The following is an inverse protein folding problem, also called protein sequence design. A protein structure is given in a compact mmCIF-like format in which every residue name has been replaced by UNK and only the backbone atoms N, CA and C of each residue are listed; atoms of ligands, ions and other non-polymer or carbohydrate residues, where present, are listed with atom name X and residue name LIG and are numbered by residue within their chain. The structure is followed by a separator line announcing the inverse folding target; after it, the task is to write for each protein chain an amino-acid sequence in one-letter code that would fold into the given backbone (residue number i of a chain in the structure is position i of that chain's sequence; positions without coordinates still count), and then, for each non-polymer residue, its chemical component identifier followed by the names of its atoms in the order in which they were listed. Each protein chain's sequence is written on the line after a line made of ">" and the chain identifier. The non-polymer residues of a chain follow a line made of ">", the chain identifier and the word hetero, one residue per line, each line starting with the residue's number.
data_IF_438101545680
#
_entry.id   IF_438101545680
#
_cell.length_a   1.000
_cell.length_b   1.000
_cell.length_c   1.000
_cell.angle_alpha   90.00
_cell.angle_beta   90.00
_cell.angle_gamma   90.00
#
_symmetry.space_group_name_H-M   'P 1'
#
loop_
_entity.id
_entity.type
_entity.pdbx_description
1 polymer ?
#
# COMPACT_ATOMS: atom_id res chain seq x y z
N UNK A 1 -6.00 -17.39 -0.06
CA UNK A 1 -5.35 -16.79 -0.89
C UNK A 1 -5.87 -15.59 -1.12
N UNK A 2 -5.24 -14.37 -1.24
CA UNK A 2 -5.97 -13.07 -1.34
C UNK A 2 -6.05 -12.79 -2.59
N UNK A 3 -7.66 -12.12 -2.72
CA UNK A 3 -8.21 -11.84 -4.46
C UNK A 3 -7.51 -10.48 -4.34
N UNK A 4 -6.79 -10.69 -5.26
CA UNK A 4 -6.23 -8.84 -5.54
C UNK A 4 -6.94 -7.99 -6.43
N UNK A 5 -8.06 -8.63 -7.12
CA UNK A 5 -9.23 -7.65 -7.68
C UNK A 5 -9.77 -7.31 -6.75
N UNK A 6 -10.21 -7.96 -5.51
CA UNK A 6 -11.19 -7.42 -4.28
C UNK A 6 -10.42 -6.19 -3.66
N UNK A 7 -9.31 -6.35 -3.55
CA UNK A 7 -8.64 -5.86 -2.92
C UNK A 7 -8.54 -3.95 -3.53
N UNK A 8 -8.01 -3.94 -5.11
CA UNK A 8 -7.98 -3.25 -6.05
C UNK A 8 -9.48 -2.30 -5.79
N UNK A 9 -10.34 -3.05 -5.84
CA UNK A 9 -12.14 -3.12 -5.90
C UNK A 9 -12.64 -1.76 -4.21
N UNK A 10 -11.93 -2.42 -3.51
CA UNK A 10 -11.69 -1.82 -1.84
C UNK A 10 -11.33 -0.66 -2.22
N UNK A 11 -10.55 -0.19 -2.95
CA UNK A 11 -9.99 1.06 -2.93
C UNK A 11 -11.17 2.07 -4.13
N UNK A 12 -11.30 1.12 -4.76
CA UNK A 12 -12.51 2.16 -5.91
C UNK A 12 -13.86 2.52 -5.30
N UNK A 13 -13.72 1.46 -4.49
CA UNK A 13 -15.34 1.67 -3.43
C UNK A 13 -15.08 2.93 -3.11
N UNK A 14 -13.84 3.64 -2.44
CA UNK A 14 -13.64 3.98 -1.42
C UNK A 14 -12.93 5.69 -1.74
N UNK A 15 -12.80 6.03 -3.20
CA UNK A 15 -12.22 6.67 -3.90
C UNK A 15 -13.21 7.92 -4.09
N UNK A 16 -12.80 9.28 -3.27
CA UNK A 16 -13.68 9.88 -3.27
C UNK A 16 -14.35 10.44 -1.65
N UNK A 17 -14.54 9.20 -0.95
CA UNK A 17 -15.22 8.96 -0.02
C UNK A 17 -14.67 9.04 1.95
N UNK A 18 -13.47 8.83 1.72
CA UNK A 18 -12.57 8.86 2.47
C UNK A 18 -11.34 9.88 2.41
N UNK A 19 -11.06 10.18 3.76
CA UNK A 19 -9.61 11.32 3.95
C UNK A 19 -8.36 10.33 4.27
N UNK A 20 -7.29 11.69 4.20
CA UNK A 20 -6.11 10.88 4.92
C UNK A 20 -5.90 11.24 6.08
N UNK A 21 -5.19 9.87 7.39
CA UNK A 21 -5.51 10.40 8.36
C UNK A 21 -4.41 9.84 9.28
N UNK A 22 -3.60 10.03 9.80
CA UNK A 22 -2.50 9.28 10.19
C UNK A 22 -2.73 8.96 12.01
N UNK A 23 -3.87 10.12 12.30
CA UNK A 23 -4.08 9.34 13.42
C UNK A 23 -5.09 8.84 13.41
N UNK A 24 -6.17 9.09 12.70
CA UNK A 24 -7.59 8.06 12.24
C UNK A 24 -7.18 7.03 11.17
N UNK A 25 -6.54 6.50 11.32
CA UNK A 25 -6.22 5.51 10.08
C UNK A 25 -7.19 3.90 9.99
N UNK A 26 -7.97 3.67 11.18
CA UNK A 26 -8.66 2.60 10.73
C UNK A 26 -10.09 2.71 10.31
N UNK A 27 -10.44 3.37 9.56
CA UNK A 27 -11.31 3.81 9.16
C UNK A 27 -12.85 3.64 10.26
N UNK A 28 -14.13 4.40 9.23
CA UNK A 28 -14.42 3.69 7.90
C UNK A 28 -13.86 5.21 7.33
N UNK A 29 -14.00 6.24 8.11
CA UNK A 29 -13.83 7.58 7.26
C UNK A 29 -12.64 8.47 6.75
N UNK A 30 -11.40 7.76 7.58
CA UNK A 30 -10.31 7.87 7.08
C UNK A 30 -9.19 6.66 7.11
N UNK A 31 -7.97 6.82 6.32
CA UNK A 31 -7.43 5.56 6.50
C UNK A 31 -5.33 6.56 6.12
N UNK A 32 -4.40 6.32 6.23
CA UNK A 32 -3.35 6.03 5.64
C UNK A 32 -2.77 5.47 4.79
N UNK A 33 -1.72 5.74 4.39
CA UNK A 33 -1.23 4.62 3.19
C UNK A 33 -0.95 3.23 3.38
N UNK A 34 -0.57 3.20 4.69
CA UNK A 34 -0.43 0.95 5.10
C UNK A 34 -1.86 0.81 5.92
N UNK A 35 -2.41 1.09 6.47
CA UNK A 35 -3.46 1.00 6.86
C UNK A 35 -5.01 0.76 5.90
N UNK A 36 -4.78 1.66 4.23
CA UNK A 36 -5.68 0.99 3.54
C UNK A 36 -4.80 -0.19 3.19
N UNK A 37 -4.18 -0.49 2.53
CA UNK A 37 -3.39 -1.70 2.38
C UNK A 37 -4.26 -2.34 3.03
N UNK A 38 -3.71 -2.74 4.33
CA UNK A 38 -3.88 -3.46 5.46
C UNK A 38 -5.51 -4.21 5.44
N UNK A 39 -6.34 -3.36 5.37
CA UNK A 39 -7.80 -3.32 5.23
C UNK A 39 -8.28 -3.91 3.84
N UNK A 40 -8.00 -3.38 2.69
CA UNK A 40 -7.82 -3.63 1.83
C UNK A 40 -7.73 -5.21 1.74
N UNK A 41 -6.54 -5.79 1.98
CA UNK A 41 -6.11 -6.96 1.50
C UNK A 41 -6.98 -7.89 3.01
N UNK A 42 -7.20 -7.61 4.15
CA UNK A 42 -8.03 -8.46 4.91
C UNK A 42 -9.50 -8.20 4.29
N UNK A 43 -10.04 -7.26 3.31
CA UNK A 43 -11.38 -7.80 2.84
C UNK A 43 -11.32 -8.25 1.83
N UNK A 44 -10.10 -9.23 1.36
CA UNK A 44 -9.64 -9.98 0.30
C UNK A 44 -9.11 -11.06 0.31
N UNK A 45 -9.13 -11.69 1.75
CA UNK A 45 -8.59 -13.12 1.96
C UNK A 45 -7.46 -12.91 3.05
N UNK A 46 -6.41 -11.66 3.15
CA UNK A 46 -5.39 -11.74 4.17
C UNK A 46 -5.90 -12.02 5.78
N UNK A 47 -4.82 -12.89 6.16
CA UNK A 47 -4.99 -12.87 7.39
C UNK A 47 -4.20 -12.00 8.72
N UNK A 48 -5.36 -12.00 9.71
CA UNK A 48 -4.94 -10.47 10.22
C UNK A 48 -3.47 -10.21 11.32
N UNK A 49 -3.09 -9.56 11.53
CA UNK A 49 -1.74 -9.27 11.83
C UNK A 49 -1.52 -9.11 13.36
N UNK A 50 -3.17 -9.30 13.64
CA UNK A 50 -3.18 -8.90 15.33
C UNK A 50 -3.75 -7.19 15.36
N UNK A 51 -3.07 -6.49 14.80
CA UNK A 51 -3.18 -5.17 14.49
C UNK A 51 -3.05 -4.19 13.40
N UNK A 52 -3.42 -3.16 13.41
CA UNK A 52 -3.36 -2.25 12.04
C UNK A 52 -2.11 -2.06 11.55
N UNK A 53 -1.32 -2.44 10.65
CA UNK A 53 0.23 -2.22 10.11
C UNK A 53 0.77 -0.97 9.56
N UNK A 54 1.66 -0.65 9.86
CA UNK A 54 2.51 0.21 9.33
C UNK A 54 3.49 0.26 7.91
N UNK A 55 4.17 0.94 7.82
CA UNK A 55 4.96 0.51 6.42
C UNK A 55 6.24 -0.15 7.17
N UNK A 56 6.54 0.11 8.01
CA UNK A 56 7.68 -0.46 8.65
C UNK A 56 7.21 -2.38 8.96
N UNK A 57 6.42 -2.56 9.32
CA UNK A 57 5.77 -4.18 9.75
C UNK A 57 5.23 -4.42 8.10
N UNK A 58 5.06 -3.79 7.12
CA UNK A 58 4.37 -3.90 5.94
C UNK A 58 4.56 -5.56 5.36
N UNK A 59 6.11 -5.39 5.49
CA UNK A 59 6.88 -6.24 4.56
C UNK A 59 6.83 -7.51 4.88
N UNK A 60 6.89 -7.78 6.59
CA UNK A 60 6.69 -9.07 7.25
C UNK A 60 5.34 -9.32 7.01
N UNK A 61 4.21 -8.76 7.30
CA UNK A 61 2.66 -9.16 6.93
C UNK A 61 2.72 -9.68 5.29
N UNK A 62 2.90 -8.95 4.37
CA UNK A 62 2.75 -9.84 3.20
C UNK A 62 3.48 -10.86 2.90
N UNK A 63 4.78 -11.15 3.52
CA UNK A 63 5.18 -12.03 2.89
C UNK A 63 4.43 -13.34 4.16
N UNK A 64 3.73 -13.15 4.83
CA UNK A 64 3.27 -14.19 6.00
C UNK A 64 1.90 -14.56 5.03
N UNK A 65 1.53 -13.69 4.37
CA UNK A 65 0.07 -13.85 2.90
C UNK A 65 0.66 -14.13 1.95
N UNK A 66 2.02 -14.67 1.25
CA UNK A 66 1.82 -15.50 0.70
C UNK A 66 2.48 -14.24 -0.60
N UNK A 67 2.58 -12.96 -0.52
CA UNK A 67 3.55 -12.01 -1.45
C UNK A 67 5.28 -12.72 -1.16
N UNK A 68 5.55 -12.42 -2.63
CA UNK A 68 7.13 -12.27 -2.75
C UNK A 68 7.58 -11.19 -3.02
N UNK A 69 8.70 -11.12 -2.54
CA UNK A 69 9.76 -10.04 -2.62
C UNK A 69 9.97 -10.04 -4.21
N UNK A 70 9.73 -8.73 -5.06
CA UNK A 70 10.75 -8.79 -6.28
C UNK A 70 12.20 -8.63 -6.21
N UNK A 71 12.17 -7.22 -5.62
CA UNK A 71 13.17 -6.44 -5.92
C UNK A 71 13.52 -5.53 -4.51
N UNK A 72 14.71 -5.11 -4.08
CA UNK A 72 14.92 -3.78 -3.70
C UNK A 72 15.46 -2.70 -4.38
N UNK A 73 15.03 -1.60 -4.56
CA UNK A 73 15.50 -0.58 -5.50
C UNK A 73 16.10 -1.07 -6.55
N UNK A 74 15.50 -1.81 -7.67
CA UNK A 74 15.75 -2.43 -8.89
C UNK A 74 14.96 -1.93 -9.63
N UNK A 75 15.16 -1.55 -10.92
CA UNK A 75 13.65 -1.76 -11.86
C UNK A 75 12.98 -2.73 -12.08
N UNK A 76 12.05 -3.38 -12.18
CA UNK A 76 10.69 -4.11 -12.83
C UNK A 76 10.17 -3.50 -13.82
N UNK A 77 9.35 -4.61 -14.53
CA UNK A 77 8.39 -4.69 -14.71
C UNK A 77 7.11 -4.88 -14.42
N UNK A 78 6.34 -3.69 -13.43
CA UNK A 78 5.35 -4.16 -12.97
C UNK A 78 4.33 -4.61 -13.42
N UNK A 79 3.42 -5.23 -12.53
CA UNK A 79 2.04 -6.00 -12.94
C UNK A 79 0.93 -5.83 -12.09
N UNK A 80 -0.04 -5.68 -12.79
CA UNK A 80 -1.53 -5.26 -11.70
C UNK A 80 -1.38 -5.92 -10.96
N UNK A 81 -1.62 -6.05 -9.41
CA UNK A 81 -1.48 -6.65 -7.86
C UNK A 81 -0.65 -6.23 -7.76
N UNK A 82 0.62 -5.99 -7.74
CA UNK A 82 2.50 -5.41 -7.50
C UNK A 82 2.21 -4.72 -6.44
N UNK A 83 2.60 -4.50 -4.93
CA UNK A 83 2.76 -3.59 -3.94
C UNK A 83 4.07 -2.97 -4.11
N UNK A 84 3.86 -1.74 -3.83
CA UNK A 84 5.09 -1.42 -3.96
C UNK A 84 4.83 -0.77 -2.20
N UNK A 85 6.68 -0.81 -1.68
CA UNK A 85 6.55 0.20 -0.35
C UNK A 85 7.74 0.72 0.11
N UNK A 86 7.62 2.05 0.18
CA UNK A 86 8.82 2.75 0.49
C UNK A 86 8.96 3.27 1.67
N UNK A 87 10.94 2.93 2.15
CA UNK A 87 10.53 3.28 3.38
C UNK A 87 11.51 2.23 4.36
N UNK A 88 11.79 2.56 5.72
CA UNK A 88 12.52 1.18 6.13
C UNK A 88 11.73 0.40 6.52
N UNK A 89 12.73 -0.98 6.29
CA UNK A 89 12.25 -2.58 7.18
C UNK A 89 12.46 -2.43 8.16
N UNK A 90 13.11 -1.93 8.85
CA UNK A 90 13.27 -1.33 10.46
C UNK A 90 13.84 -0.57 10.75
N UNK A 91 13.34 -0.51 12.49
CA UNK A 91 13.42 0.88 13.00
C UNK A 91 12.69 1.77 13.37
N UNK A 92 12.50 2.62 13.54
CA UNK A 92 11.11 3.47 14.04
C UNK A 92 10.34 3.69 12.36
N UNK A 93 9.19 3.63 12.71
CA UNK A 93 8.03 4.17 11.89
C UNK A 93 8.52 5.48 11.52
N UNK A 94 8.21 5.89 9.71
CA UNK A 94 8.35 7.26 9.22
C UNK A 94 7.03 7.78 8.65
N UNK A 95 7.14 9.00 8.75
CA UNK A 95 6.01 9.82 7.92
C UNK A 95 6.46 9.35 6.39
N UNK A 96 7.71 9.43 6.13
CA UNK A 96 8.39 9.54 4.90
C UNK A 96 7.96 7.78 4.04
N UNK A 97 7.60 6.48 4.69
CA UNK A 97 7.31 5.47 4.12
C UNK A 97 5.84 6.23 3.37
N UNK A 98 5.81 5.11 2.24
CA UNK A 98 4.55 4.69 1.91
C UNK A 98 4.26 3.56 0.87
N UNK A 99 3.13 3.35 0.84
CA UNK A 99 3.07 2.42 -0.11
C UNK A 99 1.78 2.30 -1.07
N UNK A 100 1.34 1.19 -1.93
CA UNK A 100 0.03 1.23 -2.84
C UNK A 100 -0.20 -0.12 -3.45
N UNK A 101 -0.92 0.21 -4.37
CA UNK A 101 -1.22 -1.11 -5.53
C UNK A 101 -1.32 -0.69 -6.49
N UNK A 102 -0.09 -1.57 -7.34
CA UNK A 102 -0.12 -1.11 -8.89
C UNK A 102 -1.42 -1.32 -9.62
N UNK A 103 -2.40 -0.84 -10.22
CA UNK A 103 -3.45 -1.13 -10.95
C UNK A 103 -3.12 -1.66 -12.48
N UNK A 104 -2.02 -1.06 -12.84
CA UNK A 104 -1.34 -1.38 -14.38
C UNK A 104 0.09 -1.18 -14.08
N UNK A 105 1.04 -1.14 -15.37
CA UNK A 105 2.12 -1.49 -15.13
C UNK A 105 2.65 -0.07 -15.20
N UNK A 106 2.06 1.21 -15.33
CA UNK A 106 2.62 2.36 -14.58
C UNK A 106 1.94 3.31 -13.69
N UNK A 107 0.67 2.68 -13.29
CA UNK A 107 -0.76 3.39 -12.34
C UNK A 107 -0.54 2.69 -10.95
N UNK A 108 -0.90 3.64 -9.95
CA UNK A 108 -0.93 2.58 -8.58
C UNK A 108 -2.50 3.73 -8.31
N UNK A 109 -2.79 2.64 -7.09
CA UNK A 109 -4.42 3.79 -6.67
C UNK A 109 -3.91 3.19 -5.41
N UNK A 110 -3.94 4.34 -4.30
CA UNK A 110 -3.42 4.39 -2.76
C UNK A 110 -3.97 5.72 -2.46
N UNK A 111 -4.18 5.88 -0.82
CA UNK A 111 -4.31 6.32 -0.15
C UNK A 111 -3.32 7.35 0.52
N UNK A 112 -3.56 8.76 0.21
CA UNK A 112 -2.54 9.41 0.14
C UNK A 112 -2.76 10.99 0.86
N UNK A 113 -1.55 11.60 1.56
CA UNK A 113 -2.03 12.90 2.03
C UNK A 113 -2.01 14.29 0.81
N UNK A 114 -1.40 14.43 -0.17
CA UNK A 114 -1.63 15.24 -1.53
C UNK A 114 -3.39 15.11 -1.93
N UNK A 115 -3.79 13.98 -2.23
CA UNK A 115 -4.56 13.92 -2.77
C UNK A 115 -5.56 13.97 -1.31
N UNK A 116 -5.19 13.96 0.07
CA UNK A 116 -6.21 13.89 0.73
C UNK A 116 -7.01 12.61 0.56
N UNK A 117 -6.93 11.42 0.77
CA UNK A 117 -7.66 10.13 0.19
C UNK A 117 -7.15 9.05 -1.01
N UNK A 118 -8.12 8.30 -1.74
CA UNK A 118 -7.95 7.24 -2.20
C UNK A 118 -7.40 8.23 -3.94
N UNK A 119 -6.30 8.30 -4.77
CA UNK A 119 -6.06 8.47 -5.89
C UNK A 119 -5.66 7.29 -6.49
N UNK A 120 -5.68 7.31 -8.02
CA UNK A 120 -4.62 6.85 -8.98
C UNK A 120 -3.82 7.91 -9.58
N UNK A 121 -2.50 7.03 -9.52
CA UNK A 121 -1.01 7.79 -9.86
C UNK A 121 -0.03 7.53 -10.84
N UNK A 122 0.44 7.90 -11.56
CA UNK A 122 1.35 7.61 -11.85
C UNK A 122 2.11 7.42 -11.39
N UNK A 123 3.30 6.04 -11.21
CA UNK A 123 4.20 5.52 -9.99
C UNK A 123 5.49 6.31 -9.84
N UNK A 124 5.97 6.68 -11.17
CA UNK A 124 7.24 7.06 -11.51
C UNK A 124 7.36 8.57 -11.17
N UNK A 125 6.16 9.25 -11.23
CA UNK A 125 6.31 11.18 -10.82
C UNK A 125 6.27 10.91 -9.23
N UNK A 126 5.92 9.71 -8.16
CA UNK A 126 6.13 9.77 -6.91
C UNK A 126 7.57 9.53 -6.51
N UNK A 127 8.34 8.23 -7.65
CA UNK A 127 9.32 7.76 -7.11
C UNK A 127 10.67 8.67 -6.59
N UNK A 128 10.61 10.06 -6.72
CA UNK A 128 11.51 11.14 -6.49
C UNK A 128 11.57 11.64 -4.87
N UNK A 129 10.38 10.78 -4.93
CA UNK A 129 10.24 11.65 -2.91
C UNK A 129 10.75 10.51 -2.48
N UNK A 130 10.85 9.17 -2.96
CA UNK A 130 10.68 8.36 -1.79
C UNK A 130 12.08 7.35 -1.38
N UNK A 131 12.81 7.49 -2.31
CA UNK A 131 14.69 7.28 -1.78
C UNK A 131 14.42 5.36 -2.25
N UNK A 132 14.51 4.67 -1.21
CA UNK A 132 14.23 3.21 -1.62
C UNK A 132 13.15 2.61 -2.07
N UNK A 133 12.80 2.05 -2.71
CA UNK A 133 11.18 1.67 -2.79
C UNK A 133 11.41 -0.12 -2.72
N UNK A 134 10.74 -0.98 -2.08
CA UNK A 134 10.35 -2.35 -2.46
C UNK A 134 9.38 -2.83 -2.89
N UNK A 135 9.55 -3.85 -3.24
CA UNK A 135 8.13 -4.48 -4.24
C UNK A 135 7.84 -5.80 -4.06
N UNK A 136 6.67 -6.16 -3.83
CA UNK A 136 6.24 -7.47 -3.48
C UNK A 136 4.67 -7.50 -4.40
N UNK A 137 5.24 -9.05 -5.00
CA UNK A 137 3.77 -9.43 -5.71
C UNK A 137 2.89 -10.83 -4.98
#
# INVERSE_FOLDING_TARGET
>A
MIDIEKAIKWFENRKGKVSYSMENRNGPNSYDCSSSIYYALMSSGAKSNGWTIDTLHEHYWLTKNDFEKITDNIPWNAKRGDIFIWGRKEGVPSSYGHTGIFIDENNIIHCNYSANGISVDNHDRLWVYAGRPHYYV
#
